data_IF_866525965707
#
_entry.id   IF_866525965707
#
_cell.length_a   1.000
_cell.length_b   1.000
_cell.length_c   1.000
_cell.angle_alpha   90.00
_cell.angle_beta   90.00
_cell.angle_gamma   90.00
#
_symmetry.space_group_name_H-M   'P 1'
#
loop_
_entity.id
_entity.type
_entity.pdbx_description
1 polymer ?
#
# COMPACT_ATOMS: atom_id res chain seq x y z
N UNK A 1 -14.76 17.83 -10.89
CA UNK A 1 -15.22 17.44 -9.83
C UNK A 1 -14.07 17.52 -8.62
N UNK A 2 -14.24 17.28 -7.46
CA UNK A 2 -13.40 17.45 -6.53
C UNK A 2 -12.92 15.77 -5.42
N UNK A 3 -11.86 15.55 -4.76
CA UNK A 3 -11.81 14.32 -4.21
C UNK A 3 -11.01 14.53 -2.80
N UNK A 4 -11.44 14.15 -1.93
CA UNK A 4 -10.72 14.45 -0.32
C UNK A 4 -10.32 13.45 0.04
N UNK A 5 -8.87 13.07 0.14
CA UNK A 5 -8.10 12.05 0.17
C UNK A 5 -7.31 12.23 1.92
N UNK A 6 -7.75 11.46 2.68
CA UNK A 6 -7.35 11.06 3.79
C UNK A 6 -6.08 10.29 3.90
N UNK A 7 -4.58 10.81 4.19
CA UNK A 7 -3.89 9.93 4.08
C UNK A 7 -2.97 9.34 5.30
N UNK A 8 -3.61 8.22 5.85
CA UNK A 8 -3.22 7.75 6.72
C UNK A 8 -1.85 7.33 7.00
N UNK A 9 -1.03 8.02 7.60
CA UNK A 9 0.57 8.00 7.91
C UNK A 9 0.41 6.39 8.75
N UNK A 10 1.22 5.44 8.19
CA UNK A 10 1.49 4.43 9.24
C UNK A 10 3.39 4.30 9.82
N UNK A 11 3.93 5.20 9.16
CA UNK A 11 5.92 5.22 9.46
C UNK A 11 6.12 6.33 9.03
N UNK A 12 7.31 7.03 9.22
CA UNK A 12 8.00 8.17 8.76
C UNK A 12 9.07 7.57 8.20
N UNK A 13 9.31 8.55 6.81
CA UNK A 13 10.53 8.22 6.27
C UNK A 13 11.93 8.10 6.63
N UNK A 14 12.88 7.19 6.38
CA UNK A 14 14.23 7.99 7.09
C UNK A 14 15.22 9.10 7.12
N UNK A 15 15.12 9.52 8.19
CA UNK A 15 15.38 11.02 7.69
C UNK A 15 16.41 11.67 7.01
N UNK A 16 17.46 10.86 6.37
CA UNK A 16 18.49 10.78 5.34
C UNK A 16 17.45 10.57 4.06
N UNK A 17 16.61 9.92 3.63
CA UNK A 17 15.94 10.04 2.69
C UNK A 17 14.65 10.78 2.57
N UNK A 18 13.96 11.61 3.70
CA UNK A 18 13.34 12.09 3.86
C UNK A 18 13.60 13.57 3.15
N UNK A 19 14.96 13.61 3.48
CA UNK A 19 15.32 15.28 2.85
C UNK A 19 14.94 15.48 1.27
N UNK A 20 15.58 14.20 0.59
CA UNK A 20 15.27 14.13 -0.95
C UNK A 20 13.69 13.16 -1.67
N UNK A 21 13.28 12.65 -0.92
CA UNK A 21 12.44 11.67 -1.81
C UNK A 21 11.02 12.56 -0.91
N UNK A 22 10.98 12.90 0.19
CA UNK A 22 9.47 13.26 1.39
C UNK A 22 9.23 12.63 1.95
N UNK A 23 8.19 12.67 2.49
CA UNK A 23 7.75 11.21 3.69
C UNK A 23 6.48 10.72 2.71
N UNK A 24 6.30 9.69 3.36
CA UNK A 24 4.91 8.89 2.30
C UNK A 24 4.01 9.62 1.88
N UNK A 25 3.40 10.48 2.62
CA UNK A 25 2.18 10.83 2.28
C UNK A 25 2.67 12.16 1.20
N UNK A 26 3.86 12.83 0.90
CA UNK A 26 4.36 13.68 -0.31
C UNK A 26 4.28 12.24 -0.96
N UNK A 27 5.52 11.45 -1.42
CA UNK A 27 4.92 10.51 -2.46
C UNK A 27 3.69 9.82 -3.26
N UNK A 28 2.81 9.31 -2.00
CA UNK A 28 1.40 9.25 -2.28
C UNK A 28 0.74 10.19 -3.57
N UNK A 29 1.20 11.87 -3.08
CA UNK A 29 0.00 13.08 -3.79
C UNK A 29 0.99 12.91 -4.85
N UNK A 30 2.62 13.08 -4.99
CA UNK A 30 3.25 12.96 -6.34
C UNK A 30 2.69 12.22 -7.57
N UNK A 31 1.90 10.20 -6.65
CA UNK A 31 2.13 9.65 -7.87
C UNK A 31 0.61 10.18 -8.37
N UNK A 32 -0.28 10.00 -7.29
CA UNK A 32 -1.32 10.59 -7.98
C UNK A 32 -2.21 11.74 -8.70
N UNK A 33 -1.39 12.51 -8.43
CA UNK A 33 -1.27 13.71 -9.26
C UNK A 33 -0.68 13.64 -10.62
N UNK A 34 0.44 12.86 -10.57
CA UNK A 34 1.31 12.40 -11.89
C UNK A 34 -0.07 11.17 -12.50
N UNK A 35 -0.53 10.75 -11.94
CA UNK A 35 -1.48 9.62 -12.18
C UNK A 35 -2.71 10.64 -12.89
N UNK A 36 -3.05 11.50 -12.56
CA UNK A 36 -4.35 11.97 -12.48
C UNK A 36 -4.52 12.77 -14.11
N UNK A 37 -2.92 13.06 -13.85
CA UNK A 37 -2.81 14.26 -15.60
C UNK A 37 -3.51 15.26 -15.83
N UNK A 38 -4.28 15.49 -16.83
CA UNK A 38 -4.90 16.50 -17.67
C UNK A 38 -6.29 16.02 -17.72
N UNK A 39 -7.00 15.44 -16.11
CA UNK A 39 -7.99 15.48 -15.73
C UNK A 39 -8.69 16.46 -15.50
N UNK A 40 -10.40 16.33 -15.28
CA UNK A 40 -10.77 17.33 -15.18
C UNK A 40 -11.27 17.19 -13.21
N UNK A 41 -10.39 16.27 -12.49
CA UNK A 41 -10.79 15.63 -11.22
C UNK A 41 -9.41 16.35 -10.61
N UNK A 42 -9.88 17.06 -8.92
CA UNK A 42 -9.10 18.26 -8.46
C UNK A 42 -9.12 17.06 -7.05
N UNK A 43 -7.46 17.26 -6.80
CA UNK A 43 -7.32 16.15 -5.66
C UNK A 43 -6.77 16.66 -4.22
N UNK A 44 -7.15 16.97 -3.37
CA UNK A 44 -6.96 17.21 -2.10
C UNK A 44 -6.72 16.34 -1.22
N UNK A 45 -5.85 16.96 -0.10
CA UNK A 45 -5.12 15.69 0.38
C UNK A 45 -4.89 16.35 2.09
N UNK A 46 -5.39 15.28 2.92
CA UNK A 46 -5.20 15.61 4.57
C UNK A 46 -4.28 14.91 4.95
N UNK A 47 -3.26 14.93 5.65
CA UNK A 47 -2.53 13.83 6.71
C UNK A 47 -2.64 13.24 7.80
N UNK A 48 -2.56 12.28 8.37
CA UNK A 48 -3.45 11.99 9.71
C UNK A 48 -2.23 11.00 10.09
N UNK A 49 -1.18 11.48 10.69
CA UNK A 49 -0.06 11.10 11.53
C UNK A 49 -0.64 9.71 12.67
N UNK A 50 -1.65 8.79 11.97
CA UNK A 50 -1.90 7.50 12.97
C UNK A 50 -0.97 7.10 14.15
N UNK A 51 0.32 6.43 13.06
CA UNK A 51 1.00 5.95 14.33
C UNK A 51 1.59 7.09 15.08
N UNK A 52 1.64 8.18 15.48
CA UNK A 52 1.75 9.21 16.35
C UNK A 52 0.08 9.25 17.20
N UNK A 53 -0.94 8.80 16.82
CA UNK A 53 -2.48 8.92 17.31
C UNK A 53 -3.27 10.27 16.68
N UNK A 54 -2.68 10.59 15.79
CA UNK A 54 -3.67 11.48 14.75
C UNK A 54 -4.40 11.21 14.30
N UNK A 55 -5.85 10.92 13.76
CA UNK A 55 -6.86 10.69 13.43
C UNK A 55 -7.83 11.86 13.11
N UNK A 56 -8.80 11.75 11.57
CA UNK A 56 -9.65 12.60 11.30
C UNK A 56 -10.98 12.33 12.79
N UNK A 57 -11.27 13.90 13.04
CA UNK A 57 -12.27 14.05 14.12
C UNK A 57 -13.43 13.33 13.56
N UNK A 58 -13.74 13.25 12.61
CA UNK A 58 -14.88 12.46 11.88
C UNK A 58 -14.88 11.19 10.08
N UNK A 59 -14.86 10.13 10.57
CA UNK A 59 -14.89 9.21 9.23
C UNK A 59 -15.39 10.07 7.48
N UNK A 60 -16.20 11.00 7.83
CA UNK A 60 -16.91 11.58 6.74
C UNK A 60 -16.29 13.02 6.11
N UNK A 61 -15.12 13.28 7.08
CA UNK A 61 -14.33 14.33 6.82
C UNK A 61 -13.94 14.13 5.57
N UNK A 62 -13.61 12.94 4.89
CA UNK A 62 -12.79 12.72 4.03
C UNK A 62 -13.78 11.44 3.10
N UNK A 63 -13.47 12.07 1.33
CA UNK A 63 -14.28 11.09 0.50
C UNK A 63 -13.57 8.98 0.82
N UNK A 64 -12.63 9.68 0.70
CA UNK A 64 -11.91 8.26 0.92
C UNK A 64 -10.37 8.50 1.52
N UNK A 65 -10.05 7.06 1.88
CA UNK A 65 -8.65 6.89 2.68
C UNK A 65 -7.50 6.24 2.32
N UNK A 66 -5.92 6.62 2.28
CA UNK A 66 -5.01 5.64 1.91
C UNK A 66 -4.44 5.54 3.49
N UNK A 67 -3.85 4.32 3.37
CA UNK A 67 -3.19 3.55 4.56
C UNK A 67 -2.07 3.66 4.10
N UNK A 68 -0.71 4.03 4.51
CA UNK A 68 0.54 3.68 4.04
C UNK A 68 1.30 2.39 4.86
N UNK A 69 2.57 1.99 3.97
CA UNK A 69 3.52 0.99 4.14
C UNK A 69 3.60 1.42 5.59
N UNK A 70 4.36 0.52 6.55
CA UNK A 70 5.50 0.48 7.92
C UNK A 70 6.18 -0.26 8.14
N UNK A 71 7.46 0.24 8.78
CA UNK A 71 8.23 -0.98 9.14
C UNK A 71 7.72 -1.98 9.88
N UNK A 72 6.81 -1.67 10.78
CA UNK A 72 6.48 -2.77 11.53
C UNK A 72 5.44 -3.69 11.26
N UNK A 73 5.09 -4.92 12.11
CA UNK A 73 4.31 -6.06 11.45
C UNK A 73 3.00 -5.13 12.72
N UNK A 74 1.67 -5.43 11.79
CA UNK A 74 0.71 -5.39 12.36
C UNK A 74 0.39 -6.10 13.28
N UNK A 75 0.75 -7.20 14.16
CA UNK A 75 1.00 -8.17 14.99
C UNK A 75 1.73 -8.01 16.15
N UNK A 76 2.46 -6.74 16.29
CA UNK A 76 3.11 -6.11 16.80
C UNK A 76 2.38 -5.40 17.94
N UNK A 77 2.32 -5.57 19.47
CA UNK A 77 1.99 -5.11 20.37
C UNK A 77 2.02 -3.92 20.81
N UNK A 78 1.65 -2.97 19.90
CA UNK A 78 1.70 -1.25 19.79
C UNK A 78 0.57 -0.90 20.21
N UNK A 79 0.10 0.10 21.08
CA UNK A 79 -1.20 0.69 21.54
C UNK A 79 -1.65 1.29 19.91
N UNK A 80 -0.75 2.11 19.44
CA UNK A 80 -1.29 2.55 18.17
C UNK A 80 -1.60 1.74 16.80
N UNK A 81 -1.10 0.56 16.87
CA UNK A 81 -1.42 -0.79 15.90
C UNK A 81 -2.58 -0.69 16.44
N UNK A 82 -3.37 -1.08 17.76
CA UNK A 82 -4.87 -1.57 17.73
C UNK A 82 -5.74 -0.92 17.19
N UNK A 83 -5.26 0.62 17.48
CA UNK A 83 -5.90 2.17 17.44
C UNK A 83 -6.50 1.74 16.14
N UNK A 84 -5.38 1.89 15.22
CA UNK A 84 -5.51 1.89 13.49
C UNK A 84 -6.97 0.37 13.16
N UNK A 85 -6.35 -0.52 14.10
CA UNK A 85 -7.22 -1.88 13.36
C UNK A 85 -9.08 -1.28 14.09
N UNK A 86 -8.63 -0.64 14.77
CA UNK A 86 -10.03 -0.31 15.42
C UNK A 86 -10.86 0.68 14.40
N UNK A 87 -10.06 1.71 13.78
CA UNK A 87 -10.27 2.27 12.84
C UNK A 87 -10.75 2.03 11.35
N UNK A 88 -10.03 1.28 10.72
CA UNK A 88 -10.58 -0.18 10.12
C UNK A 88 -11.25 -0.49 9.83
N UNK A 89 -11.96 -0.81 11.37
CA UNK A 89 -13.05 -1.63 12.12
C UNK A 89 -13.95 -0.50 11.53
N UNK A 90 -14.12 0.51 11.31
CA UNK A 90 -14.42 1.65 11.67
C UNK A 90 -15.39 2.38 10.19
N UNK A 91 -13.89 2.14 9.45
CA UNK A 91 -14.02 2.54 7.64
C UNK A 91 -15.32 1.11 7.51
N UNK A 92 -14.63 0.38 7.39
CA UNK A 92 -15.06 -0.94 6.65
C UNK A 92 -17.14 -1.01 7.14
N UNK A 93 -17.15 -0.91 8.35
CA UNK A 93 -18.48 -0.62 8.61
C UNK A 93 -19.29 0.22 7.86
N UNK A 94 -18.50 1.63 7.77
CA UNK A 94 -19.55 2.74 7.22
C UNK A 94 -19.51 2.63 5.54
N UNK A 95 -18.47 2.01 5.08
CA UNK A 95 -18.56 1.08 4.04
C UNK A 95 -17.53 2.40 3.00
N UNK A 96 -17.06 3.31 3.66
CA UNK A 96 -16.25 4.18 3.58
C UNK A 96 -14.66 3.81 2.57
N UNK A 97 -14.46 4.26 1.74
CA UNK A 97 -13.49 4.30 0.90
C UNK A 97 -12.29 3.71 1.11
N UNK A 98 -11.31 3.01 1.22
CA UNK A 98 -9.83 2.49 1.35
C UNK A 98 -9.11 1.95 1.11
N UNK A 99 -8.16 2.41 0.35
CA UNK A 99 -6.64 1.70 -0.32
C UNK A 99 -5.44 1.36 1.05
N UNK A 100 -5.33 0.27 0.87
CA UNK A 100 -4.29 -0.16 2.29
C UNK A 100 -3.00 -0.52 0.98
N UNK A 101 -1.97 0.40 1.59
CA UNK A 101 -0.55 -0.13 0.70
C UNK A 101 0.47 -1.15 1.87
N UNK A 102 0.99 -2.13 1.22
CA UNK A 102 2.03 -3.10 2.25
C UNK A 102 1.60 -2.80 3.44
N UNK A 103 1.81 -2.49 4.26
CA UNK A 103 1.23 -2.39 5.76
C UNK A 103 0.03 -2.32 6.01
N UNK A 104 -0.78 -1.36 5.15
CA UNK A 104 -2.01 -1.45 4.91
C UNK A 104 -2.73 -1.89 4.73
N UNK A 105 -2.33 -3.06 3.50
CA UNK A 105 -2.56 -4.07 3.13
C UNK A 105 -2.86 -5.06 4.17
N UNK A 106 -2.02 -4.89 4.99
CA UNK A 106 -1.95 -6.63 5.80
C UNK A 106 -2.75 -5.76 7.22
N UNK A 107 -2.83 -4.85 7.51
CA UNK A 107 -3.58 -3.95 8.35
C UNK A 107 -5.06 -4.24 7.98
N UNK A 108 -5.36 -4.27 6.67
CA UNK A 108 -7.07 -4.53 6.53
C UNK A 108 -7.59 -5.74 6.58
N UNK A 109 -6.19 -7.32 6.59
CA UNK A 109 -6.19 -8.21 6.70
C UNK A 109 -6.55 -8.27 7.84
N UNK A 110 -5.47 -8.19 8.73
CA UNK A 110 -5.72 -8.37 10.45
C UNK A 110 -6.21 -7.52 10.95
N UNK A 111 -7.49 -6.42 10.81
CA UNK A 111 -8.32 -5.69 11.07
C UNK A 111 -9.62 -6.05 11.23
N UNK A 112 -9.69 -7.07 10.34
CA UNK A 112 -11.74 -7.94 9.33
C UNK A 112 -11.19 -9.16 9.80
N UNK A 113 -9.83 -9.86 10.25
CA UNK A 113 -10.09 -11.10 10.96
C UNK A 113 -9.94 -12.21 9.91
N UNK A 114 -8.67 -11.53 8.98
CA UNK A 114 -7.40 -12.18 8.53
C UNK A 114 -6.78 -12.29 9.25
N UNK A 115 -5.74 -13.33 8.69
CA UNK A 115 -4.21 -13.52 9.36
C UNK A 115 -2.81 -13.09 8.50
N UNK A 116 -2.14 -12.26 8.78
CA UNK A 116 -0.83 -11.84 8.48
C UNK A 116 0.72 -12.71 9.34
N UNK A 117 1.33 -12.76 8.46
CA UNK A 117 2.45 -13.41 9.26
C UNK A 117 3.84 -13.04 7.95
N UNK A 118 5.27 -13.74 8.91
CA UNK A 118 6.10 -13.63 8.48
C UNK A 118 6.37 -14.52 7.12
N UNK A 119 6.46 -14.41 5.82
CA UNK A 119 6.21 -15.28 5.04
C UNK A 119 7.75 -16.43 5.06
N UNK A 120 7.14 -17.77 4.63
CA UNK A 120 8.70 -18.59 4.39
C UNK A 120 9.10 -18.18 3.74
N UNK A 121 9.07 -17.81 2.35
CA UNK A 121 10.11 -17.41 1.09
C UNK A 121 10.86 -16.00 1.54
N UNK A 122 10.76 -16.03 2.72
CA UNK A 122 11.52 -14.52 3.23
C UNK A 122 11.18 -12.97 2.01
N UNK A 123 12.38 -12.54 2.12
CA UNK A 123 11.77 -11.30 2.08
C UNK A 123 11.36 -10.85 0.49
N UNK A 124 10.56 -10.47 0.12
CA UNK A 124 9.76 -10.13 -0.96
C UNK A 124 10.89 -8.37 -1.73
N UNK A 125 11.88 -8.38 -2.49
CA UNK A 125 11.94 -6.88 -2.98
C UNK A 125 12.47 -6.71 -4.02
N UNK A 126 12.38 -5.53 -4.99
CA UNK A 126 12.76 -5.21 -6.13
C UNK A 126 11.66 -5.31 -6.73
N UNK A 127 11.18 -5.27 -8.09
CA UNK A 127 10.14 -4.84 -9.08
C UNK A 127 9.88 -6.51 -9.43
N UNK A 128 8.56 -6.47 -9.22
CA UNK A 128 7.83 -7.86 -9.43
C UNK A 128 6.77 -8.16 -10.02
N UNK A 129 6.23 -8.60 -10.75
CA UNK A 129 5.47 -8.94 -11.89
C UNK A 129 4.01 -9.19 -11.53
N UNK A 130 3.24 -8.56 -11.05
CA UNK A 130 1.82 -8.94 -10.49
C UNK A 130 0.92 -9.44 -11.56
N UNK A 131 0.39 -10.23 -11.43
CA UNK A 131 -0.46 -10.92 -12.42
C UNK A 131 -1.75 -10.62 -11.51
N UNK A 132 -3.12 -10.11 -12.42
CA UNK A 132 -4.40 -10.53 -12.06
C UNK A 132 -5.16 -11.91 -12.30
N UNK A 133 -5.75 -12.16 -11.27
CA UNK A 133 -6.44 -13.44 -11.44
C UNK A 133 -7.51 -13.80 -12.29
N UNK A 134 -8.34 -12.84 -12.97
CA UNK A 134 -9.17 -12.56 -13.39
C UNK A 134 -10.39 -12.66 -12.81
N UNK A 135 -10.79 -12.79 -11.27
CA UNK A 135 -12.00 -12.68 -10.73
C UNK A 135 -12.79 -11.50 -10.81
N UNK A 136 -12.28 -10.23 -11.28
CA UNK A 136 -13.18 -9.20 -11.50
C UNK A 136 -12.13 -8.43 -12.40
N UNK A 137 -13.17 -7.41 -13.03
CA UNK A 137 -12.60 -6.10 -14.27
C UNK A 137 -11.36 -5.24 -13.61
N UNK A 138 -11.83 -5.11 -12.35
CA UNK A 138 -10.83 -4.18 -11.58
C UNK A 138 -9.68 -3.89 -11.57
N UNK A 139 -8.70 -5.22 -11.88
CA UNK A 139 -7.18 -4.82 -12.57
C UNK A 139 -6.84 -5.01 -14.14
N UNK A 140 -8.20 -5.36 -14.32
CA UNK A 140 -7.90 -5.59 -16.42
C UNK A 140 -7.55 -7.29 -16.20
N UNK A 141 -7.24 -7.81 -17.42
CA UNK A 141 -6.68 -8.70 -17.41
C UNK A 141 -4.87 -9.18 -18.00
N UNK A 142 -3.70 -7.41 -17.74
CA UNK A 142 -2.31 -7.86 -18.16
C UNK A 142 -1.88 -7.78 -16.58
N UNK A 143 -0.61 -8.04 -16.91
CA UNK A 143 0.19 -8.18 -15.78
C UNK A 143 1.09 -6.97 -15.79
N UNK A 144 0.82 -6.25 -14.63
CA UNK A 144 1.61 -5.17 -14.51
C UNK A 144 3.02 -5.26 -12.88
N UNK A 145 3.84 -4.31 -12.86
CA UNK A 145 4.82 -4.38 -12.13
C UNK A 145 4.48 -3.32 -11.01
N UNK A 146 5.03 -3.78 -9.90
CA UNK A 146 4.93 -2.78 -8.66
C UNK A 146 6.91 -3.12 -8.23
N UNK A 147 7.26 -2.41 -7.62
CA UNK A 147 8.10 -2.27 -6.01
C UNK A 147 7.37 -2.79 -5.16
N UNK A 148 8.33 -3.94 -4.43
CA UNK A 148 8.10 -4.58 -3.59
C UNK A 148 8.99 -4.73 -2.37
N UNK A 149 8.50 -4.07 -1.38
CA UNK A 149 9.86 -4.33 0.17
C UNK A 149 9.02 -4.50 1.27
N UNK A 150 9.12 -5.89 1.90
CA UNK A 150 8.06 -6.55 2.47
C UNK A 150 8.86 -8.08 3.04
N UNK A 151 8.26 -8.63 3.96
CA UNK A 151 8.87 -9.75 4.74
C UNK A 151 7.74 -10.37 5.29
N UNK A 152 6.33 -9.57 5.46
CA UNK A 152 5.48 -10.31 5.86
C UNK A 152 4.28 -10.58 4.67
N UNK A 153 3.44 -11.46 5.14
CA UNK A 153 2.16 -11.40 3.95
C UNK A 153 1.00 -11.80 4.60
N UNK A 154 0.23 -11.06 3.99
CA UNK A 154 -1.36 -11.91 4.60
C UNK A 154 -1.73 -13.39 3.89
N UNK A 155 -1.83 -14.11 5.08
CA UNK A 155 -2.07 -15.73 4.72
C UNK A 155 -3.40 -15.85 5.22
N UNK A 156 -4.27 -15.17 5.01
CA UNK A 156 -5.47 -16.05 5.66
C UNK A 156 -6.21 -14.63 5.44
N UNK A 157 -7.81 -14.66 4.80
CA UNK A 157 -8.37 -13.76 4.29
C UNK A 157 -9.47 -13.23 5.28
N UNK A 158 -9.94 -12.15 5.09
CA UNK A 158 -11.07 -11.94 6.02
C UNK A 158 -11.90 -12.21 4.90
N UNK A 159 -13.72 -12.42 5.50
CA UNK A 159 -14.70 -13.17 4.66
C UNK A 159 -15.07 -12.02 3.79
N UNK A 160 -15.29 -12.88 2.26
CA UNK A 160 -15.60 -11.92 1.50
C UNK A 160 -14.79 -11.55 0.77
N UNK A 161 -13.40 -11.20 1.28
CA UNK A 161 -12.28 -10.49 0.30
C UNK A 161 -12.10 -11.80 -0.61
N UNK A 162 -11.76 -10.50 -1.96
CA UNK A 162 -11.35 -11.45 -3.39
C UNK A 162 -9.92 -11.05 -3.67
N UNK A 163 -9.12 -12.18 -3.70
CA UNK A 163 -7.90 -11.83 -3.99
C UNK A 163 -7.94 -11.01 -5.60
N UNK A 164 -6.80 -10.01 -5.93
CA UNK A 164 -7.01 -9.77 -7.65
C UNK A 164 -6.27 -10.03 -8.32
N UNK A 165 -4.41 -9.92 -7.42
CA UNK A 165 -3.88 -10.46 -8.22
C UNK A 165 -2.47 -11.33 -7.49
N UNK A 166 -1.47 -12.11 -7.86
CA UNK A 166 -0.30 -12.86 -7.40
C UNK A 166 0.83 -12.26 -8.01
N UNK A 167 1.38 -12.56 -7.15
CA UNK A 167 3.34 -12.32 -7.96
C UNK A 167 3.55 -13.58 -7.56
N UNK A 168 4.99 -14.77 -8.04
CA UNK A 168 6.07 -15.37 -7.80
C UNK A 168 6.13 -16.07 -5.98
N UNK A 169 6.11 -15.24 -5.54
CA UNK A 169 6.29 -14.78 -4.01
C UNK A 169 5.51 -14.46 -3.00
N UNK A 170 4.05 -13.96 -3.59
CA UNK A 170 3.15 -13.51 -2.88
C UNK A 170 1.77 -13.90 -3.35
N UNK A 171 1.38 -14.92 -2.92
CA UNK A 171 -0.19 -14.95 -3.34
C UNK A 171 -1.28 -14.03 -3.12
N UNK A 172 -1.10 -13.28 -2.41
CA UNK A 172 -2.40 -12.34 -2.30
C UNK A 172 -1.60 -10.76 -2.22
N UNK A 173 -1.24 -10.42 -3.48
CA UNK A 173 -0.51 -9.25 -3.98
C UNK A 173 -1.43 -7.92 -3.96
N UNK A 174 -2.83 -8.40 -4.21
CA UNK A 174 -4.11 -7.41 -4.19
C UNK A 174 -5.23 -7.87 -3.93
N UNK A 175 -6.02 -7.04 -3.19
CA UNK A 175 -7.00 -7.66 -2.40
C UNK A 175 -8.64 -6.64 -2.63
N UNK A 176 -9.25 -6.77 -2.83
CA UNK A 176 -10.67 -5.98 -2.70
C UNK A 176 -11.44 -6.97 -1.85
N UNK A 177 -12.57 -6.47 -0.93
CA UNK A 177 -13.93 -6.22 -0.31
C UNK A 177 -14.45 -5.13 -0.39
N UNK A 178 -15.86 -6.17 -0.98
CA UNK A 178 -17.04 -5.40 -1.84
C UNK A 178 -16.29 -4.00 -2.50
N UNK A 179 -17.22 -2.95 -2.46
CA UNK A 179 -16.81 -1.85 -3.30
C UNK A 179 -15.96 -0.68 -2.33
N UNK A 180 -15.72 -0.94 -1.57
CA UNK A 180 -15.16 0.25 -0.61
C UNK A 180 -13.72 0.16 0.07
N UNK A 181 -13.06 -1.31 0.01
CA UNK A 181 -11.37 -1.65 0.04
C UNK A 181 -11.22 -2.09 -1.00
N UNK A 182 -9.96 -1.60 -1.55
CA UNK A 182 -8.85 -2.17 -2.02
C UNK A 182 -7.81 -2.02 -1.70
N UNK A 183 -6.74 -2.99 -1.99
CA UNK A 183 -5.30 -3.20 -1.47
C UNK A 183 -3.88 -3.86 -1.91
N UNK A 184 -3.02 -3.33 -1.91
CA UNK A 184 -1.88 -4.13 -2.40
C UNK A 184 -0.72 -4.27 -1.89
N UNK A 185 -0.10 -5.07 -1.89
CA UNK A 185 1.20 -5.36 -1.14
C UNK A 185 2.70 -5.21 -1.64
N UNK A 186 2.34 -4.68 -2.97
CA UNK A 186 3.53 -3.47 -3.83
C UNK A 186 3.27 -2.44 -3.43
N UNK A 187 4.51 -1.31 -3.53
CA UNK A 187 4.51 -0.23 -3.58
C UNK A 187 4.11 0.50 -4.45
N UNK A 188 3.28 1.05 -5.09
CA UNK A 188 2.95 2.18 -5.95
C UNK A 188 3.73 3.56 -6.27
N UNK A 189 3.68 3.78 -4.85
CA UNK A 189 4.11 5.33 -4.25
C UNK A 189 5.85 5.41 -4.54
N UNK A 190 6.32 4.00 -4.17
CA UNK A 190 8.08 3.77 -4.68
C UNK A 190 8.48 4.02 -6.21
N UNK A 191 9.26 5.33 -5.73
CA UNK A 191 10.50 5.37 -7.65
C UNK A 191 11.68 4.21 -7.29
N UNK A 192 11.98 3.89 -8.47
CA UNK A 192 13.57 3.00 -8.38
C UNK A 192 14.69 3.59 -7.67
N UNK A 193 14.51 5.25 -7.78
CA UNK A 193 16.28 5.91 -6.73
C UNK A 193 15.59 5.67 -5.29
N UNK A 194 14.40 6.09 -5.13
CA UNK A 194 13.80 5.91 -3.25
C UNK A 194 14.16 4.14 -3.21
N UNK A 195 13.83 2.94 -3.89
CA UNK A 195 13.95 1.76 -3.72
C UNK A 195 15.19 1.55 -3.68
N UNK A 196 16.68 1.74 -4.18
CA UNK A 196 17.51 1.65 -4.45
C UNK A 196 18.15 1.68 -3.20
N UNK A 197 18.51 3.49 -2.74
CA UNK A 197 18.84 4.04 -1.62
C UNK A 197 18.26 3.45 -0.45
N UNK A 198 16.81 2.65 -0.12
CA UNK A 198 16.23 2.36 0.81
C UNK A 198 16.76 0.97 1.23
N UNK A 199 17.05 -0.17 0.14
CA UNK A 199 17.55 -1.27 -0.22
C UNK A 199 19.40 -1.17 0.05
N UNK A 200 20.40 -0.11 0.13
CA UNK A 200 21.11 0.31 0.21
C UNK A 200 21.66 0.24 1.65
N UNK A 201 20.62 1.34 2.11
CA UNK A 201 20.49 1.52 3.84
C UNK A 201 20.28 0.46 4.55
N UNK A 202 19.27 -0.84 4.16
CA UNK A 202 19.23 -2.08 4.63
C UNK A 202 19.86 -3.52 4.27
N UNK A 203 20.49 -2.86 3.59
CA UNK A 203 21.67 -4.14 3.07
C UNK A 203 21.60 -5.51 3.97
N UNK A 204 22.59 -4.99 4.55
CA UNK A 204 22.62 -6.07 5.81
C UNK A 204 21.52 -6.66 6.49
N UNK A 205 20.06 -6.65 5.74
CA UNK A 205 19.06 -7.60 6.92
C UNK A 205 18.55 -7.88 5.54
N UNK A 206 18.98 -8.05 4.46
CA UNK A 206 18.65 -8.95 3.27
C UNK A 206 19.83 -10.26 2.81
N UNK A 207 19.49 -11.34 2.69
CA UNK A 207 20.05 -12.42 1.82
C UNK A 207 20.51 -11.87 1.29
N UNK A 208 22.03 -12.22 0.42
CA UNK A 208 22.68 -11.51 -0.40
C UNK A 208 22.24 -11.48 -1.72
N UNK A 209 21.82 -12.94 -2.19
CA UNK A 209 21.00 -12.87 -3.41
C UNK A 209 20.07 -12.13 -3.95
N UNK A 210 18.97 -12.13 -2.81
CA UNK A 210 17.78 -11.76 -2.72
C UNK A 210 17.98 -9.95 -3.10
N UNK A 211 19.19 -9.37 -2.48
CA UNK A 211 19.34 -7.98 -2.39
C UNK A 211 19.99 -7.77 -3.90
N UNK A 212 20.72 -8.64 -4.32
CA UNK A 212 21.40 -8.69 -5.72
C UNK A 212 20.20 -8.89 -6.90
N UNK A 213 19.42 -9.58 -6.78
CA UNK A 213 18.33 -9.89 -7.69
C UNK A 213 17.19 -8.41 -7.69
N UNK A 214 17.07 -8.00 -6.44
CA UNK A 214 16.30 -6.93 -6.22
C UNK A 214 16.65 -5.67 -6.82
N UNK A 215 18.08 -5.39 -6.75
CA UNK A 215 18.66 -4.29 -7.43
C UNK A 215 19.20 -4.46 -8.57
N UNK A 216 18.98 -5.60 -9.44
CA UNK A 216 19.10 -5.65 -10.80
C UNK A 216 18.08 -5.36 -11.43
N UNK A 217 17.04 -5.66 -10.55
CA UNK A 217 15.04 -5.92 -11.00
C UNK A 217 15.13 -4.05 -11.14
N UNK A 218 15.31 -3.31 -9.88
CA UNK A 218 15.03 -1.71 -10.20
C UNK A 218 15.37 -1.24 -11.80
N UNK A 219 16.53 -2.10 -12.75
CA UNK A 219 16.47 -0.84 -13.57
C UNK A 219 15.28 -1.55 -15.19
N UNK A 220 14.23 -2.41 -13.96
CA UNK A 220 12.86 -2.42 -14.88
C UNK A 220 11.94 -1.82 -14.58
N UNK A 221 11.59 -1.06 -15.68
CA UNK A 221 10.25 -0.01 -15.14
C UNK A 221 9.10 -0.50 -14.90
N UNK A 222 8.40 0.05 -13.35
CA UNK A 222 7.41 -0.38 -12.65
C UNK A 222 6.06 0.31 -13.23
N UNK A 223 4.88 -0.07 -12.95
CA UNK A 223 3.80 0.63 -13.57
C UNK A 223 3.01 1.43 -12.76
N UNK A 224 3.58 1.95 -11.77
CA UNK A 224 2.73 3.00 -10.98
C UNK A 224 1.68 3.84 -10.95
N UNK A 225 1.80 4.43 -12.55
CA UNK A 225 1.17 5.50 -13.11
C UNK A 225 -0.61 4.76 -13.39
N UNK A 226 -0.10 3.45 -13.90
CA UNK A 226 -1.48 2.33 -13.85
C UNK A 226 -2.10 2.15 -12.76
N UNK A 227 -1.56 1.96 -11.56
CA UNK A 227 -1.79 1.47 -10.05
C UNK A 227 -2.74 2.65 -9.56
N UNK A 228 -1.40 4.00 -9.60
CA UNK A 228 -2.23 5.46 -9.59
C UNK A 228 -3.50 5.95 -9.81
N UNK A 229 -3.35 5.64 -11.17
CA UNK A 229 -5.04 5.89 -12.00
C UNK A 229 -6.08 5.09 -11.41
N UNK A 230 -6.00 4.00 -11.12
CA UNK A 230 -6.61 2.83 -10.68
C UNK A 230 -7.59 3.40 -9.13
N UNK A 231 -6.22 3.56 -8.35
CA UNK A 231 -6.64 4.16 -7.13
C UNK A 231 -7.82 5.26 -6.96
N UNK A 232 -7.27 6.30 -8.11
CA UNK A 232 -7.92 7.17 -8.27
C UNK A 232 -9.04 6.97 -8.61
N UNK A 233 -9.57 6.43 -9.51
CA UNK A 233 -10.90 5.89 -9.98
C UNK A 233 -11.30 4.96 -8.81
N UNK A 234 -11.52 4.03 -8.20
CA UNK A 234 -11.74 3.74 -7.04
C UNK A 234 -11.82 4.64 -5.73
N UNK A 235 -11.18 5.38 -5.43
CA UNK A 235 -11.67 6.64 -4.12
C UNK A 235 -12.76 7.07 -5.17
N UNK A 236 -13.17 7.59 -6.41
CA UNK A 236 -14.27 8.08 -7.02
C UNK A 236 -15.59 7.85 -6.84
N UNK A 237 -15.70 6.34 -7.41
CA UNK A 237 -16.41 5.54 -7.13
C UNK A 237 -17.58 5.31 -5.86
#
# INVERSE_FOLDING_TARGET
MSIKIGILQADDVLPNLAVQYGEYPAMFQQLLHAANGDTDISLEFVTYAVNAGIYPSEIDEMDAYILTGSKSSVYEDAPWITQLAEFVRALHSRKKKLVGICFGHQMVAHALGGKTSLADVGWGLGVKETSPNNSTDLLGSQPFKLIYSHQDQVVELPEGTVVLASTDICPIAATTLGEHILSFQGHPEFYPDYANDLYEIRRERYPAEIYKAAMASLQTDADQLFVGALMIDFCRR
#
